data_IF_953206825021
#
_entry.id   IF_953206825021
#
_cell.length_a   1.000
_cell.length_b   1.000
_cell.length_c   1.000
_cell.angle_alpha   90.00
_cell.angle_beta   90.00
_cell.angle_gamma   90.00
#
_symmetry.space_group_name_H-M   'P 1'
#
loop_
_entity.id
_entity.type
_entity.pdbx_description
1 polymer ?
#
# COMPACT_ATOMS: atom_id res chain seq x y z
N UNK A 1 -21.74 12.24 8.11
CA UNK A 1 -21.89 13.37 6.70
C UNK A 1 -20.20 13.43 6.78
N UNK A 2 -19.41 13.11 6.15
CA UNK A 2 -17.95 13.64 6.10
C UNK A 2 -17.55 14.67 6.05
N UNK A 3 -17.05 15.24 6.58
CA UNK A 3 -16.35 16.54 6.49
C UNK A 3 -15.79 16.46 5.22
N UNK A 4 -16.35 17.80 3.87
CA UNK A 4 -15.70 17.77 2.30
C UNK A 4 -14.36 17.42 2.03
N UNK A 5 -13.55 18.30 2.78
CA UNK A 5 -11.52 18.35 2.84
C UNK A 5 -11.82 16.74 3.63
N UNK A 6 -11.88 16.40 4.24
CA UNK A 6 -11.59 14.44 4.38
C UNK A 6 -12.34 13.52 3.30
N UNK A 7 -13.57 13.67 3.07
CA UNK A 7 -13.90 13.05 1.60
C UNK A 7 -13.02 13.33 0.78
N UNK A 8 -12.35 14.41 0.07
CA UNK A 8 -11.75 14.32 -1.18
C UNK A 8 -10.46 13.44 -0.86
N UNK A 9 -9.71 13.67 -0.04
CA UNK A 9 -8.66 13.37 0.84
C UNK A 9 -8.80 11.37 0.84
N UNK A 10 -10.14 11.33 1.50
CA UNK A 10 -10.55 9.99 1.47
C UNK A 10 -10.54 9.33 0.07
N UNK A 11 -11.17 10.13 -0.88
CA UNK A 11 -11.87 9.25 -2.33
C UNK A 11 -10.49 9.24 -3.27
N UNK A 12 -9.66 10.20 -2.98
CA UNK A 12 -8.12 10.25 -3.67
C UNK A 12 -7.64 8.72 -3.11
N UNK A 13 -7.05 8.96 -2.14
CA UNK A 13 -6.52 7.85 -1.18
C UNK A 13 -7.37 6.31 -2.22
N UNK A 14 -8.61 6.14 -1.70
CA UNK A 14 -9.23 5.05 -2.19
C UNK A 14 -9.25 4.49 -4.22
N UNK A 15 -9.50 5.80 -4.33
CA UNK A 15 -8.75 5.84 -5.96
C UNK A 15 -7.53 4.73 -6.25
N UNK A 16 -6.32 5.53 -5.74
CA UNK A 16 -5.31 5.70 -5.47
C UNK A 16 -4.94 4.17 -5.36
N UNK A 17 -5.69 3.55 -4.52
CA UNK A 17 -5.16 2.35 -3.88
C UNK A 17 -5.88 1.31 -4.78
N UNK A 18 -6.61 1.38 -5.59
CA UNK A 18 -8.03 0.83 -6.43
C UNK A 18 -8.60 -0.29 -5.62
N UNK A 19 -8.83 0.75 -4.14
CA UNK A 19 -10.37 0.41 -3.54
C UNK A 19 -11.34 0.72 -4.22
N UNK A 20 -12.39 -0.29 -4.11
CA UNK A 20 -13.98 0.13 -4.48
C UNK A 20 -14.49 0.66 -3.19
N UNK A 21 -15.23 1.56 -3.86
CA UNK A 21 -15.92 2.39 -2.61
C UNK A 21 -17.11 3.04 -3.14
N UNK A 22 -18.30 3.21 -2.33
CA UNK A 22 -19.46 3.94 -2.94
C UNK A 22 -19.68 4.91 -1.71
N UNK A 23 -20.44 5.89 -2.34
CA UNK A 23 -20.81 6.88 -1.18
C UNK A 23 -22.65 6.77 -0.74
N UNK A 24 -22.98 6.61 0.23
CA UNK A 24 -24.72 6.05 0.17
C UNK A 24 -25.37 7.58 -0.09
N UNK A 25 -26.46 7.43 -0.91
CA UNK A 25 -26.91 8.62 -0.82
C UNK A 25 -28.28 8.90 -0.18
N UNK A 26 -28.00 7.80 1.35
CA UNK A 26 -29.22 7.94 2.31
C UNK A 26 -28.59 6.98 3.56
N UNK A 27 -29.57 7.12 4.45
CA UNK A 27 -29.41 6.40 5.79
C UNK A 27 -29.80 4.87 5.21
N UNK A 28 -30.66 4.37 4.64
CA UNK A 28 -31.19 3.53 4.38
C UNK A 28 -30.40 2.43 3.40
N UNK A 29 -29.22 3.26 2.35
CA UNK A 29 -28.14 2.36 1.61
C UNK A 29 -26.79 2.57 2.84
N UNK A 30 -27.03 2.61 3.76
CA UNK A 30 -25.42 2.22 4.54
C UNK A 30 -25.26 0.66 4.80
N UNK A 31 -23.96 0.01 4.24
CA UNK A 31 -23.39 -1.12 4.59
C UNK A 31 -24.65 -2.32 4.03
N UNK A 32 -24.76 -2.20 2.46
CA UNK A 32 -25.83 -2.99 2.04
C UNK A 32 -25.13 -4.31 1.78
N UNK A 33 -23.63 -4.74 1.87
CA UNK A 33 -23.29 -5.85 1.15
C UNK A 33 -22.02 -6.38 2.56
N UNK A 34 -21.87 -6.20 3.81
CA UNK A 34 -20.88 -6.73 4.62
C UNK A 34 -19.92 -5.38 4.62
N UNK A 35 -20.02 -3.99 4.10
CA UNK A 35 -19.24 -2.92 4.18
C UNK A 35 -18.49 -2.53 5.06
N UNK A 36 -17.44 -1.93 4.72
CA UNK A 36 -16.72 -1.20 6.05
C UNK A 36 -16.83 0.46 6.10
N UNK A 37 -17.85 1.05 7.09
CA UNK A 37 -18.49 2.29 6.66
C UNK A 37 -17.28 3.17 7.71
N UNK A 38 -17.12 4.18 7.16
CA UNK A 38 -16.46 5.35 7.36
C UNK A 38 -16.90 6.57 7.27
N UNK A 39 -16.89 7.62 8.32
CA UNK A 39 -18.03 8.28 8.65
C UNK A 39 -17.05 9.28 10.13
N UNK A 40 -17.26 10.67 10.02
CA UNK A 40 -16.94 11.62 11.00
C UNK A 40 -17.96 11.30 12.40
N UNK A 41 -17.30 12.21 13.37
CA UNK A 41 -18.33 12.38 14.59
C UNK A 41 -19.39 12.50 14.09
N UNK A 42 -19.81 13.68 13.56
CA UNK A 42 -21.07 14.11 13.30
C UNK A 42 -22.04 13.53 12.19
N UNK A 43 -21.28 12.85 11.46
CA UNK A 43 -21.94 11.16 10.47
C UNK A 43 -22.43 10.07 11.54
N UNK A 44 -21.52 10.04 12.58
CA UNK A 44 -21.55 8.81 13.56
C UNK A 44 -23.06 9.37 14.51
N UNK A 45 -22.97 10.66 14.80
CA UNK A 45 -24.14 11.27 15.87
C UNK A 45 -24.95 11.46 15.08
N UNK A 46 -25.51 11.70 13.83
CA UNK A 46 -26.45 11.53 13.15
C UNK A 46 -26.96 9.64 12.67
N UNK A 47 -26.24 8.94 12.76
CA UNK A 47 -26.07 7.66 12.42
C UNK A 47 -26.83 6.84 14.05
N UNK A 48 -26.58 7.60 14.98
CA UNK A 48 -27.07 6.96 16.08
C UNK A 48 -28.45 7.54 16.46
N UNK A 49 -28.51 8.91 16.41
CA UNK A 49 -30.04 9.63 16.56
C UNK A 49 -31.06 9.20 15.75
N UNK A 50 -30.36 8.60 14.10
CA UNK A 50 -31.67 7.88 13.39
C UNK A 50 -32.02 6.52 13.41
N UNK A 51 -31.16 5.88 14.72
CA UNK A 51 -31.92 4.70 15.09
C UNK A 51 -31.74 4.23 13.79
N UNK A 52 -31.07 3.78 12.60
CA UNK A 52 -30.26 3.19 11.95
C UNK A 52 -29.95 2.18 12.23
N UNK A 53 -30.06 0.89 11.69
CA UNK A 53 -28.82 -0.66 12.08
C UNK A 53 -27.93 -0.08 10.99
N UNK A 54 -26.58 -0.54 11.72
CA UNK A 54 -25.63 -0.55 11.26
C UNK A 54 -25.05 -1.88 11.49
N UNK A 55 -25.89 -3.53 11.47
CA UNK A 55 -25.46 -4.72 11.49
C UNK A 55 -24.76 -5.33 10.60
N UNK A 56 -25.00 -4.48 9.56
CA UNK A 56 -24.99 -4.89 8.00
C UNK A 56 -23.53 -4.21 7.80
N UNK A 57 -23.26 -3.48 8.51
CA UNK A 57 -21.57 -2.97 8.55
C UNK A 57 -20.53 -4.20 9.04
N UNK A 58 -19.29 -3.91 8.09
CA UNK A 58 -18.70 -5.04 9.08
C UNK A 58 -17.98 -4.16 10.38
N UNK A 59 -17.75 -2.97 10.27
CA UNK A 59 -17.20 -2.23 10.79
C UNK A 59 -17.16 -0.60 10.74
N UNK A 60 -17.45 -0.24 11.53
CA UNK A 60 -17.91 1.12 11.48
C UNK A 60 -16.49 2.30 11.75
N UNK A 61 -15.89 3.08 11.15
CA UNK A 61 -14.96 3.36 11.34
C UNK A 61 -14.96 4.96 11.32
N UNK A 62 -14.95 5.56 12.71
CA UNK A 62 -15.05 7.28 12.74
C UNK A 62 -13.32 7.54 12.44
N UNK A 63 -13.16 8.49 11.21
CA UNK A 63 -12.11 9.36 11.05
C UNK A 63 -12.81 10.80 11.32
N UNK A 64 -11.75 11.72 11.98
CA UNK A 64 -11.96 13.39 12.04
C UNK A 64 -11.15 13.75 11.28
N UNK A 65 -10.12 13.57 11.09
CA UNK A 65 -9.00 14.13 10.23
C UNK A 65 -7.85 13.35 9.42
N UNK A 66 -6.94 13.88 8.72
CA UNK A 66 -6.38 13.32 7.39
C UNK A 66 -5.18 12.62 7.80
N UNK A 67 -4.61 12.50 9.20
CA UNK A 67 -3.84 11.73 9.74
C UNK A 67 -4.56 10.32 10.10
N UNK A 68 -5.56 10.72 11.17
CA UNK A 68 -6.83 8.97 10.86
C UNK A 68 -7.02 8.38 9.59
N UNK A 69 -7.49 8.88 8.52
CA UNK A 69 -7.13 8.17 7.25
C UNK A 69 -5.98 7.31 7.21
N UNK A 70 -4.98 7.62 7.51
CA UNK A 70 -3.28 6.65 7.15
C UNK A 70 -3.27 6.15 8.28
N UNK A 71 -3.53 6.25 9.97
CA UNK A 71 -3.20 5.49 10.93
C UNK A 71 -4.57 4.39 11.65
N UNK A 72 -5.54 4.56 11.49
CA UNK A 72 -6.87 4.23 11.71
C UNK A 72 -7.27 3.26 9.99
N UNK A 73 -7.42 3.86 9.01
CA UNK A 73 -7.97 3.67 7.60
C UNK A 73 -6.93 2.28 7.33
N UNK A 74 -6.16 3.22 6.79
CA UNK A 74 -5.35 2.45 6.04
C UNK A 74 -5.07 0.83 6.42
N UNK A 75 -4.86 1.27 7.60
CA UNK A 75 -4.27 -0.54 8.21
C UNK A 75 -5.29 -1.33 8.30
N UNK A 76 -6.23 -1.01 8.07
CA UNK A 76 -7.48 -1.52 8.07
C UNK A 76 -8.27 -2.13 6.60
N UNK A 77 -7.90 -1.46 6.07
CA UNK A 77 -8.24 -1.93 4.54
C UNK A 77 -7.02 -2.40 4.10
N UNK A 78 -5.69 -2.10 4.20
CA UNK A 78 -4.54 -2.79 3.93
C UNK A 78 -4.66 -4.10 4.94
N UNK A 79 -4.54 -5.55 4.38
CA UNK A 79 -4.28 -6.80 5.22
C UNK A 79 -2.72 -6.20 5.62
N UNK A 80 -2.35 -5.50 6.44
CA UNK A 80 -1.43 -5.51 7.28
C UNK A 80 -0.65 -7.25 8.11
N UNK A 81 -1.46 -7.96 7.81
CA UNK A 81 -1.43 -9.16 8.38
C UNK A 81 0.02 -9.69 7.40
N UNK A 82 -0.33 -9.16 6.30
CA UNK A 82 0.44 -9.61 5.24
C UNK A 82 2.21 -8.93 5.26
N UNK A 83 3.23 -9.54 4.74
CA UNK A 83 4.00 -8.61 4.45
C UNK A 83 4.20 -7.67 3.32
N UNK A 84 4.55 -6.32 3.93
CA UNK A 84 4.97 -5.56 3.09
C UNK A 84 5.95 -5.55 2.13
N UNK A 85 6.14 -5.58 0.94
CA UNK A 85 7.28 -5.81 -0.07
C UNK A 85 6.91 -4.70 -0.95
N UNK A 86 8.43 -3.53 -0.70
CA UNK A 86 8.92 -2.15 -1.53
C UNK A 86 10.18 -2.95 -2.37
N UNK A 87 9.49 -2.58 -3.54
CA UNK A 87 10.69 -2.61 -5.43
C UNK A 87 11.18 -1.55 -5.68
N UNK A 88 12.33 -1.43 -5.59
CA UNK A 88 13.07 -0.21 -5.97
C UNK A 88 13.78 -0.67 -7.36
N UNK A 89 13.49 0.01 -8.34
CA UNK A 89 14.34 0.29 -9.71
C UNK A 89 15.40 1.26 -9.77
N UNK A 90 16.50 1.44 -9.77
CA UNK A 90 17.50 2.00 -10.19
C UNK A 90 17.90 2.71 -11.31
N UNK A 91 17.33 2.73 -12.25
CA UNK A 91 17.75 3.34 -13.44
C UNK A 91 17.99 4.45 -13.82
N UNK A 92 17.32 5.32 -14.79
CA UNK A 92 17.39 6.68 -15.00
C UNK A 92 16.84 7.53 -14.13
N UNK A 93 15.83 6.86 -13.94
CA UNK A 93 14.85 7.24 -12.69
C UNK A 93 14.59 6.64 -11.72
N UNK A 94 14.72 6.69 -10.61
CA UNK A 94 14.10 6.10 -9.14
C UNK A 94 12.59 5.56 -9.62
N UNK A 95 11.92 3.99 -9.73
CA UNK A 95 10.93 3.93 -9.52
C UNK A 95 10.73 3.30 -8.20
N UNK A 96 9.54 3.26 -7.80
CA UNK A 96 9.22 1.90 -6.97
C UNK A 96 8.21 1.64 -6.49
N UNK A 97 7.84 0.52 -6.14
CA UNK A 97 6.91 0.35 -5.68
C UNK A 97 6.36 -0.51 -4.28
N UNK A 98 4.98 -0.44 -4.06
CA UNK A 98 4.52 -0.58 -2.85
C UNK A 98 3.73 -2.25 -2.94
N UNK A 99 4.08 -2.91 -2.55
CA UNK A 99 2.88 -4.43 -2.28
C UNK A 99 2.67 -4.69 -0.67
N UNK A 100 1.65 -4.77 -0.48
CA UNK A 100 0.66 -6.03 0.41
C UNK A 100 0.35 -7.39 0.25
N UNK A 101 1.15 -7.95 0.62
CA UNK A 101 1.50 -9.76 -0.12
C UNK A 101 1.32 -9.16 -1.75
N UNK A 102 0.39 -9.64 -2.28
CA UNK A 102 0.07 -9.93 -3.85
C UNK A 102 -0.69 -8.99 -4.41
N UNK A 103 -1.10 -7.80 -3.68
CA UNK A 103 -1.56 -6.30 -3.75
C UNK A 103 -0.74 -5.09 -4.09
N UNK A 104 -1.10 -4.79 -5.45
CA UNK A 104 -0.05 -3.31 -5.57
C UNK A 104 -0.85 -2.22 -4.73
N UNK A 105 -0.38 -1.63 -3.89
CA UNK A 105 -0.55 -0.04 -3.36
C UNK A 105 -0.29 0.98 -3.90
N UNK A 106 1.01 1.33 -4.18
CA UNK A 106 0.88 2.14 -5.01
C UNK A 106 2.49 1.99 -6.30
N UNK A 107 2.56 2.65 -7.12
CA UNK A 107 3.68 2.82 -7.51
C UNK A 107 4.12 4.03 -8.07
N UNK A 108 4.87 4.18 -7.98
CA UNK A 108 5.28 6.10 -9.18
C UNK A 108 7.00 6.78 -8.56
N UNK A 109 7.50 7.65 -9.56
CA UNK A 109 8.99 7.99 -9.15
C UNK A 109 9.61 8.84 -8.26
N UNK A 110 10.78 8.46 -7.79
CA UNK A 110 10.95 9.47 -6.35
C UNK A 110 12.52 10.24 -7.12
N UNK A 111 12.40 11.24 -6.98
CA UNK A 111 14.26 12.11 -7.34
C UNK A 111 15.08 11.61 -6.76
N UNK A 112 15.22 11.43 -5.51
CA UNK A 112 15.89 10.89 -4.76
C UNK A 112 15.95 9.68 -3.75
N UNK A 113 16.94 9.25 -3.51
CA UNK A 113 16.35 7.72 -2.64
C UNK A 113 16.02 8.00 -1.41
N UNK A 114 16.46 9.35 -0.47
CA UNK A 114 15.92 9.63 0.56
C UNK A 114 14.45 9.43 0.80
N UNK A 115 13.53 10.13 -0.56
CA UNK A 115 12.20 10.24 -0.34
C UNK A 115 11.39 8.28 -0.39
N UNK A 116 12.47 7.30 -0.32
CA UNK A 116 11.96 6.11 -0.41
C UNK A 116 11.93 5.43 1.34
N UNK A 117 12.89 6.57 2.09
CA UNK A 117 13.28 6.18 3.06
C UNK A 117 12.28 6.63 3.88
N UNK A 118 11.38 7.52 3.41
CA UNK A 118 10.33 8.62 3.67
C UNK A 118 9.29 7.26 3.86
N UNK A 119 9.15 7.15 2.54
CA UNK A 119 7.67 5.85 2.33
C UNK A 119 8.20 4.80 3.23
N UNK A 120 8.61 4.40 3.22
CA UNK A 120 9.21 3.17 4.61
C UNK A 120 9.07 3.68 5.82
N UNK A 121 9.36 4.53 6.30
CA UNK A 121 8.99 5.39 7.58
C UNK A 121 7.33 5.87 7.77
N UNK A 122 6.65 6.38 6.95
CA UNK A 122 5.23 6.20 6.14
C UNK A 122 4.77 4.71 6.72
N UNK A 123 5.21 3.20 5.58
CA UNK A 123 4.29 2.12 5.97
C UNK A 123 4.80 1.77 7.43
N UNK A 124 5.95 1.62 7.95
CA UNK A 124 6.27 1.33 8.90
C UNK A 124 5.62 1.99 9.96
N UNK A 125 4.87 3.58 10.06
CA UNK A 125 3.74 4.25 11.10
C UNK A 125 2.44 3.02 11.34
N UNK A 126 2.31 2.56 9.64
CA UNK A 126 0.98 1.62 9.74
C UNK A 126 1.26 0.29 10.29
N UNK A 127 2.03 0.10 11.47
CA UNK A 127 2.68 -1.21 12.00
C UNK A 127 2.18 -2.41 11.51
N UNK A 128 3.10 -2.73 10.03
CA UNK A 128 2.54 -4.10 9.44
C UNK A 128 3.71 -4.77 10.45
N UNK A 129 3.45 -5.71 9.87
CA UNK A 129 4.07 -7.55 10.25
C UNK A 129 5.37 -7.57 9.66
N UNK A 130 6.00 -7.07 8.94
CA UNK A 130 7.08 -7.19 8.42
C UNK A 130 7.25 -6.31 7.06
N UNK A 131 7.94 -5.46 7.06
CA UNK A 131 8.58 -4.90 5.30
C UNK A 131 9.66 -5.52 4.82
N UNK A 132 9.83 -5.59 3.66
CA UNK A 132 10.65 -6.52 2.79
C UNK A 132 10.90 -5.27 1.84
N UNK A 133 12.48 -4.92 1.72
CA UNK A 133 12.74 -4.17 0.53
C UNK A 133 13.53 -4.93 -0.52
N UNK A 134 13.31 -5.11 -1.88
CA UNK A 134 13.90 -5.36 -3.19
C UNK A 134 14.42 -4.03 -3.77
N UNK A 135 15.77 -4.64 -4.14
CA UNK A 135 16.88 -3.34 -4.97
C UNK A 135 16.99 -4.03 -6.25
N UNK A 136 16.43 -3.45 -7.04
CA UNK A 136 16.89 -4.10 -8.73
C UNK A 136 18.64 -3.34 -8.60
N UNK A 137 19.32 -4.48 -8.99
CA UNK A 137 20.60 -3.61 -9.49
C UNK A 137 21.33 -4.33 -10.35
N UNK A 138 20.63 -4.11 -11.85
CA UNK A 138 21.57 -4.46 -12.64
C UNK A 138 23.00 -4.14 -12.93
N UNK A 139 23.82 -3.02 -12.72
CA UNK A 139 24.77 -2.11 -13.04
C UNK A 139 24.99 -1.68 -11.75
N UNK A 140 24.95 -1.91 -10.42
CA UNK A 140 25.72 -0.78 -9.35
C UNK A 140 26.59 -2.10 -9.06
N UNK A 141 28.04 -1.38 -9.35
CA UNK A 141 29.51 -2.00 -8.55
C UNK A 141 28.88 -1.92 -7.45
N UNK A 142 28.61 -1.39 -6.34
CA UNK A 142 28.53 -0.56 -5.40
C UNK A 142 26.80 0.24 -4.83
N UNK A 143 26.45 -0.32 -3.94
CA UNK A 143 25.22 0.36 -3.71
C UNK A 143 25.12 1.75 -2.88
N UNK A 144 24.59 2.71 -3.40
CA UNK A 144 24.44 3.71 -2.89
C UNK A 144 24.66 3.78 -1.05
N UNK A 145 25.36 4.87 -0.49
CA UNK A 145 25.53 4.98 0.58
C UNK A 145 23.85 4.94 1.74
N UNK A 146 22.93 5.80 0.82
CA UNK A 146 22.17 6.41 1.42
C UNK A 146 20.69 5.11 1.20
N UNK A 147 20.78 3.87 0.14
CA UNK A 147 20.46 2.55 -0.13
C UNK A 147 20.94 1.75 1.35
N UNK A 148 22.15 1.72 1.41
CA UNK A 148 23.16 1.32 2.55
C UNK A 148 22.00 1.37 4.02
N UNK A 149 21.82 2.89 4.24
CA UNK A 149 21.36 3.47 5.54
C UNK A 149 19.69 2.68 5.84
N UNK A 150 18.58 2.19 4.71
CA UNK A 150 17.36 2.05 4.00
C UNK A 150 17.84 0.56 5.25
N UNK A 151 18.58 -0.40 4.48
CA UNK A 151 18.74 -1.65 4.51
C UNK A 151 19.62 -1.89 6.01
N UNK A 152 19.68 -0.75 6.49
CA UNK A 152 20.36 -1.02 8.11
C UNK A 152 19.28 -0.62 9.32
N UNK A 153 18.27 -0.30 8.59
CA UNK A 153 17.11 0.68 9.38
C UNK A 153 16.30 -1.06 10.04
N UNK A 154 16.10 -0.64 11.34
CA UNK A 154 15.33 -1.78 12.22
C UNK A 154 14.05 -1.83 11.31
N UNK A 155 13.17 -0.73 10.69
CA UNK A 155 12.32 -0.96 9.99
C UNK A 155 11.81 -2.22 8.62
N UNK A 156 13.06 -2.76 8.59
CA UNK A 156 13.07 -3.31 7.05
C UNK A 156 13.92 -4.89 7.73
N UNK A 157 12.63 -5.16 7.64
CA UNK A 157 12.58 -7.07 8.34
C UNK A 157 13.90 -7.80 7.50
N UNK A 158 14.13 -7.91 6.10
CA UNK A 158 15.02 -8.23 5.06
C UNK A 158 15.33 -7.18 3.74
N UNK A 159 16.54 -7.30 3.38
CA UNK A 159 16.56 -6.66 2.08
C UNK A 159 17.08 -7.64 1.16
N UNK A 160 16.77 -7.64 -0.29
CA UNK A 160 17.20 -8.34 -0.84
C UNK A 160 17.88 -7.77 -2.78
N UNK A 161 19.11 -7.92 -2.79
CA UNK A 161 19.36 -7.75 -4.39
C UNK A 161 18.59 -8.21 -5.13
N UNK A 162 18.33 -7.75 -6.46
CA UNK A 162 16.95 -8.57 -7.31
C UNK A 162 17.96 -9.20 -8.53
N UNK A 163 18.61 -9.12 -9.46
CA UNK A 163 18.94 -9.14 -10.41
C UNK A 163 18.01 -9.23 -11.41
N UNK A 164 17.92 -8.21 -12.86
CA UNK A 164 16.95 -8.06 -13.20
C UNK A 164 17.03 -8.65 -14.76
N UNK A 165 17.55 -9.24 -15.10
CA UNK A 165 17.41 -10.14 -16.52
C UNK A 165 16.65 -11.77 -16.46
N UNK A 166 16.35 -11.56 -15.24
CA UNK A 166 14.90 -12.78 -15.01
C UNK A 166 13.89 -12.23 -14.45
N UNK A 167 13.46 -10.63 -14.97
CA UNK A 167 12.52 -9.80 -14.68
C UNK A 167 11.42 -10.17 -15.88
N UNK A 168 11.75 -11.04 -16.78
CA UNK A 168 10.37 -10.87 -17.46
C UNK A 168 9.01 -11.14 -17.67
N UNK A 169 8.04 -10.68 -18.08
CA UNK A 169 7.06 -10.27 -18.25
C UNK A 169 6.28 -11.85 -17.81
N UNK A 170 6.40 -12.68 -17.81
CA UNK A 170 5.32 -13.80 -16.91
C UNK A 170 5.18 -13.70 -15.51
N UNK A 171 5.64 -13.05 -14.57
CA UNK A 171 5.85 -12.98 -13.64
C UNK A 171 4.88 -12.27 -12.33
N UNK A 172 4.53 -10.90 -13.66
CA UNK A 172 3.73 -9.95 -12.87
C UNK A 172 2.08 -10.92 -12.63
N UNK A 173 1.53 -11.18 -11.67
CA UNK A 173 0.19 -11.63 -11.63
C UNK A 173 -0.39 -10.82 -11.61
N UNK A 174 -1.33 -10.85 -11.94
CA UNK A 174 -2.56 -10.22 -12.80
C UNK A 174 -3.08 -9.26 -10.79
N UNK A 175 -2.75 -7.85 -10.95
CA UNK A 175 -2.69 -7.20 -9.73
C UNK A 175 -4.07 -6.56 -9.84
N UNK A 176 -4.84 -7.13 -8.82
CA UNK A 176 -6.27 -6.46 -8.70
C UNK A 176 -5.99 -5.13 -8.97
N UNK A 177 -7.21 -4.85 -10.01
CA UNK A 177 -7.34 -3.54 -10.61
C UNK A 177 -6.53 -2.74 -10.83
N UNK A 178 -5.11 -2.92 -11.78
CA UNK A 178 -3.99 -2.13 -12.17
C UNK A 178 -3.96 -2.84 -13.41
N UNK A 179 -4.00 -1.84 -14.56
CA UNK A 179 -3.46 -1.78 -16.04
C UNK A 179 -1.90 -2.30 -15.79
N UNK A 180 -1.24 -3.59 -15.60
CA UNK A 180 0.04 -3.17 -15.09
C UNK A 180 0.88 -3.55 -16.82
N UNK A 181 0.53 -3.73 -17.95
CA UNK A 181 0.82 -3.46 -19.64
C UNK A 181 1.41 -1.95 -19.64
N UNK A 182 -0.02 -1.49 -19.23
CA UNK A 182 0.18 0.34 -19.52
C UNK A 182 1.02 1.25 -18.84
N UNK A 183 1.49 0.45 -17.87
CA UNK A 183 2.59 1.23 -16.65
C UNK A 183 4.08 1.29 -17.73
N UNK A 184 4.52 2.67 -17.87
CA UNK A 184 6.45 2.53 -17.93
C UNK A 184 6.88 1.49 -17.07
N UNK A 185 7.71 0.87 -18.06
CA UNK A 185 8.84 -0.03 -17.97
C UNK A 185 9.71 -0.44 -17.06
N UNK A 186 10.40 0.85 -16.53
CA UNK A 186 10.45 1.13 -14.75
C UNK A 186 9.83 0.54 -13.53
N UNK A 187 8.42 1.44 -13.73
CA UNK A 187 7.35 0.69 -13.18
C UNK A 187 7.39 -0.93 -12.50
N UNK A 188 7.11 -1.40 -13.67
CA UNK A 188 6.82 -2.47 -14.03
C UNK A 188 8.14 -2.97 -13.62
N UNK A 189 9.69 -3.15 -13.62
CA UNK A 189 10.64 -3.42 -13.29
C UNK A 189 10.17 -3.49 -11.76
N UNK A 190 10.35 -2.08 -11.18
CA UNK A 190 9.88 -1.78 -9.57
C UNK A 190 8.68 -2.68 -8.91
N UNK A 191 8.15 -2.95 -9.92
CA UNK A 191 6.87 -4.05 -9.61
C UNK A 191 6.86 -5.55 -9.28
N UNK A 192 7.73 -5.61 -10.44
CA UNK A 192 8.45 -7.22 -10.35
C UNK A 192 9.76 -7.28 -9.69
N UNK A 193 10.13 -6.29 -9.21
CA UNK A 193 11.09 -6.27 -7.98
C UNK A 193 10.37 -6.56 -6.56
N UNK A 194 9.23 -5.90 -6.46
CA UNK A 194 8.30 -6.28 -5.05
C UNK A 194 8.05 -7.39 -5.11
N UNK A 195 7.63 -8.32 -6.08
CA UNK A 195 6.78 -9.71 -6.04
C UNK A 195 7.99 -10.28 -6.02
N UNK A 196 9.11 -10.44 -6.37
CA UNK A 196 10.19 -11.25 -6.21
C UNK A 196 10.63 -11.63 -4.67
N UNK A 197 10.68 -10.24 -4.06
CA UNK A 197 11.26 -9.72 -3.21
C UNK A 197 10.06 -10.83 -1.92
N UNK A 198 8.56 -10.36 -2.25
CA UNK A 198 7.63 -11.18 -1.40
C UNK A 198 7.82 -12.82 -1.59
N UNK A 199 8.00 -12.91 -2.84
CA UNK A 199 8.07 -14.89 -3.22
C UNK A 199 9.19 -15.07 -2.57
N UNK A 200 10.67 -14.56 -2.50
CA UNK A 200 12.13 -15.25 -2.18
C UNK A 200 11.52 -14.78 -0.64
N UNK A 201 10.89 -14.29 -0.13
CA UNK A 201 10.71 -14.40 1.53
C UNK A 201 9.67 -15.36 1.74
N UNK A 202 8.43 -15.83 1.49
CA UNK A 202 7.73 -16.75 1.78
C UNK A 202 8.44 -18.02 0.96
N UNK A 203 9.20 -18.48 0.15
CA UNK A 203 10.04 -19.77 0.16
C UNK A 203 10.64 -19.71 1.32
N UNK A 204 11.49 -18.50 1.76
CA UNK A 204 12.34 -18.94 2.81
C UNK A 204 11.38 -18.92 4.61
N UNK A 205 10.42 -18.59 4.62
CA UNK A 205 9.65 -19.22 5.64
C UNK A 205 8.46 -20.66 5.41
N UNK A 206 8.54 -20.88 4.45
CA UNK A 206 7.91 -22.50 3.94
C UNK A 206 9.17 -23.82 4.60
N UNK A 207 10.27 -23.50 4.52
CA UNK A 207 11.56 -24.09 5.04
C UNK A 207 12.06 -24.13 6.10
N UNK A 208 11.43 -23.65 7.33
CA UNK A 208 11.78 -23.39 8.84
C UNK A 208 9.98 -24.09 9.24
#
# INVERSE_FOLDING_TARGET
MLDPRLSLELVALLRKYGLRFRIPMGLRDLCLNHELLVTDNEGLEYITKSKVSTELCVEVLNINNVEEIYSVLLPRILDTSSPISVGIDLGRRIAYAVLAGRRLLTCDYVDRVEEVKNIIERLSSLKPRIILLGIGAEYLKELPAEISSIIESEKVAAAYIIEEEKTNRSIIPRLAGVEVDKLPEDLKAAIAIAVRVYEKYMLTQSLR
#
